data_IF_514801721305
#
_entry.id   IF_514801721305
#
_cell.length_a   1.000
_cell.length_b   1.000
_cell.length_c   1.000
_cell.angle_alpha   90.00
_cell.angle_beta   90.00
_cell.angle_gamma   90.00
#
_symmetry.space_group_name_H-M   'P 1'
#
loop_
_entity.id
_entity.type
_entity.pdbx_description
1 polymer ?
#
# COMPACT_ATOMS: atom_id res chain seq x y z
N UNK A 1 9.09 8.00 6.63
CA UNK A 1 8.12 7.30 6.10
C UNK A 1 6.61 7.61 6.53
N UNK A 2 5.39 8.35 5.85
CA UNK A 2 3.90 8.38 6.05
C UNK A 2 3.10 7.64 5.15
N UNK A 3 2.00 7.05 5.19
CA UNK A 3 1.20 6.57 4.30
C UNK A 3 -0.17 7.27 4.56
N UNK A 4 -1.09 7.44 3.77
CA UNK A 4 -2.35 7.39 4.04
C UNK A 4 -3.52 6.75 2.62
N UNK A 5 -4.16 6.10 3.15
CA UNK A 5 -4.97 5.73 2.56
C UNK A 5 -6.73 5.77 2.55
N UNK A 6 -7.33 5.82 1.92
CA UNK A 6 -9.18 5.67 1.60
C UNK A 6 -9.76 4.85 1.48
N UNK A 7 -10.16 4.21 2.54
CA UNK A 7 -11.28 2.83 2.16
C UNK A 7 -12.42 3.90 1.79
N UNK A 8 -13.18 2.27 1.13
CA UNK A 8 -13.96 2.45 -0.19
C UNK A 8 -15.60 3.31 0.37
N UNK A 9 -15.74 3.12 2.03
CA UNK A 9 -16.54 3.75 2.97
C UNK A 9 -16.47 5.56 3.01
N UNK A 10 -14.95 5.73 2.57
CA UNK A 10 -14.69 7.48 2.71
C UNK A 10 -13.79 7.68 3.82
N UNK A 11 -13.26 6.38 4.76
CA UNK A 11 -12.51 6.85 5.68
C UNK A 11 -10.84 7.20 5.53
N UNK A 12 -10.29 7.73 6.13
CA UNK A 12 -8.99 8.26 5.82
C UNK A 12 -8.49 7.23 7.07
N UNK A 13 -7.16 6.59 6.26
CA UNK A 13 -6.14 5.74 7.91
C UNK A 13 -4.96 6.15 7.16
N UNK A 14 -4.60 6.79 8.27
CA UNK A 14 -3.16 7.16 8.09
C UNK A 14 -1.91 6.15 8.83
N UNK A 15 -0.68 5.75 8.45
CA UNK A 15 0.56 5.32 9.55
C UNK A 15 2.09 5.82 9.19
N UNK A 16 2.31 5.69 9.88
CA UNK A 16 4.15 5.78 9.80
C UNK A 16 5.29 4.53 9.66
N UNK A 17 6.33 4.85 9.24
CA UNK A 17 6.30 3.36 9.07
C UNK A 17 7.83 3.20 10.65
N UNK A 18 8.42 1.82 10.94
CA UNK A 18 8.91 1.52 11.63
C UNK A 18 10.08 0.61 11.54
N UNK A 19 11.51 1.17 11.49
CA UNK A 19 12.17 0.70 11.18
C UNK A 19 12.79 -0.13 11.94
N UNK A 20 13.47 -1.25 11.07
CA UNK A 20 14.56 -2.07 11.68
C UNK A 20 15.18 -3.07 11.13
N UNK A 21 16.23 -3.46 10.92
CA UNK A 21 17.29 -4.56 10.39
C UNK A 21 16.59 -5.57 9.61
N UNK A 22 16.02 -6.32 10.78
CA UNK A 22 15.23 -7.49 10.25
C UNK A 22 13.98 -7.49 9.13
N UNK A 23 14.19 -5.99 8.52
CA UNK A 23 12.63 -5.74 7.55
C UNK A 23 11.48 -5.20 9.02
N UNK A 24 11.74 -3.91 9.53
CA UNK A 24 10.53 -3.46 10.05
C UNK A 24 9.62 -2.42 8.57
N UNK A 25 8.41 -2.69 9.62
CA UNK A 25 7.34 -2.32 8.16
C UNK A 25 7.30 -0.66 7.88
N UNK A 26 7.15 -1.10 6.21
CA UNK A 26 6.98 0.26 5.80
C UNK A 26 5.88 1.26 6.06
N UNK A 27 5.25 2.31 5.98
CA UNK A 27 4.37 2.89 6.67
C UNK A 27 2.43 2.80 5.78
N UNK A 28 2.85 1.74 4.38
CA UNK A 28 1.82 1.21 3.60
C UNK A 28 1.60 -0.11 4.56
N UNK A 29 2.72 -0.74 5.23
CA UNK A 29 2.23 -2.02 6.12
C UNK A 29 1.96 -2.19 7.29
N UNK A 30 1.82 -0.83 8.03
CA UNK A 30 1.60 -0.45 9.09
C UNK A 30 0.08 -0.11 9.14
N UNK A 31 -0.27 0.52 7.70
CA UNK A 31 -1.41 0.86 7.24
C UNK A 31 -2.05 -0.08 7.37
N UNK A 32 -1.90 -1.09 6.18
CA UNK A 32 -2.79 -2.26 6.22
C UNK A 32 -3.36 -2.81 7.74
N UNK A 33 -2.29 -3.13 8.71
CA UNK A 33 -3.10 -3.21 10.50
C UNK A 33 -3.49 -2.18 10.93
N UNK A 34 -3.59 -1.21 10.60
CA UNK A 34 -4.01 0.29 11.27
C UNK A 34 -5.39 0.14 10.42
N UNK A 35 -5.62 -0.37 9.52
CA UNK A 35 -6.85 -0.09 8.58
C UNK A 35 -7.85 -1.49 9.14
N UNK A 36 -7.21 -2.75 9.17
CA UNK A 36 -8.12 -3.87 9.56
C UNK A 36 -8.31 -3.57 11.27
N UNK A 37 -7.44 -3.12 12.29
CA UNK A 37 -7.81 -2.27 13.35
C UNK A 37 -8.97 -1.33 13.84
N UNK A 38 -9.35 -0.95 12.37
CA UNK A 38 -11.18 -0.01 12.30
C UNK A 38 -11.90 -0.52 11.23
N UNK A 39 -11.95 -2.33 11.43
CA UNK A 39 -12.77 -2.71 9.96
C UNK A 39 -12.37 -1.89 8.84
N UNK A 40 -11.82 -1.42 8.38
CA UNK A 40 -11.38 -0.99 7.02
C UNK A 40 -10.68 -2.39 6.31
N UNK A 41 -11.97 -3.31 5.53
CA UNK A 41 -11.02 -4.04 4.80
C UNK A 41 -10.89 -4.24 3.46
N UNK A 42 -11.18 -2.88 2.49
CA UNK A 42 -11.51 -2.06 1.07
C UNK A 42 -10.77 -1.06 1.46
N UNK A 43 -9.76 -0.84 0.49
CA UNK A 43 -9.06 0.21 -0.06
C UNK A 43 -9.18 0.91 -1.30
N UNK A 44 -9.39 2.04 -1.21
CA UNK A 44 -9.76 2.67 -2.59
C UNK A 44 -8.36 2.88 -3.24
N UNK A 45 -7.62 4.02 -2.35
CA UNK A 45 -6.61 4.29 -3.07
C UNK A 45 -5.60 4.59 -1.66
N UNK A 46 -3.99 4.59 -1.92
CA UNK A 46 -3.04 4.80 -1.40
C UNK A 46 -1.90 5.95 -1.38
N UNK A 47 -1.49 6.34 -0.87
CA UNK A 47 -0.37 7.31 -1.10
C UNK A 47 0.57 6.95 -0.28
N UNK A 48 2.53 6.73 -0.52
CA UNK A 48 3.24 6.86 0.73
C UNK A 48 4.20 8.06 0.58
N UNK A 49 4.80 9.34 1.51
CA UNK A 49 4.87 10.30 1.06
C UNK A 49 6.75 10.21 2.71
N UNK A 50 7.64 11.12 1.68
CA UNK A 50 8.77 11.15 2.37
C UNK A 50 8.52 12.49 3.52
N UNK A 51 9.39 12.20 4.63
CA UNK A 51 9.43 13.22 4.85
C UNK A 51 10.69 14.31 4.47
N UNK A 52 10.69 15.84 5.28
CA UNK A 52 11.95 16.62 4.69
C UNK A 52 11.56 16.85 3.40
N UNK A 53 10.47 17.09 2.76
CA UNK A 53 9.72 17.70 1.71
C UNK A 53 10.32 16.81 0.57
N UNK A 54 10.51 15.47 0.77
CA UNK A 54 10.48 14.44 -0.33
C UNK A 54 9.49 13.97 -1.30
N UNK A 55 8.43 14.71 -0.53
CA UNK A 55 7.09 14.51 -1.28
C UNK A 55 6.66 12.63 -1.54
N UNK A 56 5.55 12.66 -2.80
CA UNK A 56 4.88 11.50 -2.82
C UNK A 56 6.53 10.49 -2.97
N UNK A 57 6.95 9.13 -2.53
CA UNK A 57 7.83 8.02 -2.71
C UNK A 57 6.71 6.56 -3.28
N UNK A 58 6.97 5.71 -4.59
CA UNK A 58 6.23 5.16 -5.14
C UNK A 58 6.49 4.28 -3.91
N UNK A 59 5.52 3.33 -3.56
CA UNK A 59 5.80 2.05 -2.87
C UNK A 59 6.74 1.00 -3.43
N UNK A 60 7.69 0.64 -2.21
CA UNK A 60 8.98 0.14 -2.22
C UNK A 60 8.10 -1.55 -2.67
N UNK A 61 9.37 -2.78 -3.47
CA UNK A 61 8.81 -4.03 -4.23
C UNK A 61 8.24 -4.69 -2.65
N UNK A 62 8.13 -4.79 -1.76
CA UNK A 62 7.89 -5.57 -0.84
C UNK A 62 6.42 -5.43 -0.05
N UNK A 63 6.31 -3.48 -0.43
CA UNK A 63 4.53 -3.18 -0.13
C UNK A 63 3.88 -3.39 -1.52
N UNK A 64 4.39 -3.37 -2.76
CA UNK A 64 3.54 -3.70 -3.91
C UNK A 64 3.11 -4.86 -3.86
N UNK A 65 3.63 -5.97 -3.67
CA UNK A 65 3.42 -7.30 -3.71
C UNK A 65 2.11 -7.43 -2.23
N UNK A 66 2.61 -7.55 -0.93
CA UNK A 66 1.98 -7.37 0.04
C UNK A 66 0.17 -6.17 -0.83
N UNK A 67 0.42 -5.40 -0.85
CA UNK A 67 -0.95 -4.51 -1.59
C UNK A 67 -1.55 -4.68 -2.22
N UNK A 68 -0.85 -5.85 -3.56
CA UNK A 68 -1.55 -6.62 -4.30
C UNK A 68 -2.18 -7.84 -4.22
N UNK A 69 -1.69 -8.28 -3.31
CA UNK A 69 -2.23 -9.73 -2.64
C UNK A 69 -3.41 -9.51 -1.50
N UNK A 70 -3.61 -8.43 -0.91
CA UNK A 70 -4.47 -7.70 -0.27
C UNK A 70 -5.78 -7.18 -0.86
N UNK A 71 -4.85 -6.18 -2.07
CA UNK A 71 -5.64 -5.61 -2.29
C UNK A 71 -5.93 -5.25 -3.90
N UNK A 72 -6.14 -5.84 -4.40
CA UNK A 72 -5.95 -6.44 -5.79
C UNK A 72 -6.30 -5.11 -6.92
N UNK A 73 -7.58 -4.39 -6.64
CA UNK A 73 -8.07 -3.68 -7.15
C UNK A 73 -7.68 -1.97 -6.96
N UNK A 74 -6.54 -2.02 -6.09
CA UNK A 74 -6.10 -0.79 -5.05
C UNK A 74 -5.40 0.28 -5.88
N UNK A 75 -6.13 1.30 -5.99
CA UNK A 75 -5.16 2.90 -6.78
C UNK A 75 -4.12 3.19 -5.74
N UNK A 76 -3.08 3.21 -6.55
CA UNK A 76 -1.67 3.91 -5.77
C UNK A 76 -1.28 5.19 -6.45
N UNK A 77 -1.17 6.44 -5.74
CA UNK A 77 -0.47 7.61 -5.80
C UNK A 77 1.08 7.58 -6.17
N UNK A 78 1.01 7.95 -7.28
CA UNK A 78 3.06 7.35 -7.57
C UNK A 78 3.37 9.35 -8.47
N UNK A 79 4.43 9.39 -8.53
CA UNK A 79 5.40 10.24 -9.08
C UNK A 79 5.75 11.63 -8.17
N UNK A 80 5.86 12.82 -8.73
CA UNK A 80 6.82 13.89 -7.91
C UNK A 80 5.26 15.49 -7.91
N UNK A 81 5.47 15.80 -6.91
CA UNK A 81 4.48 16.89 -6.32
C UNK A 81 3.48 17.75 -7.44
N UNK A 82 4.67 18.17 -8.38
CA UNK A 82 3.41 19.01 -9.50
C UNK A 82 2.96 17.74 -11.03
N UNK A 83 3.46 16.70 -10.69
CA UNK A 83 3.34 15.41 -11.47
C UNK A 83 2.63 14.26 -11.10
N UNK A 84 1.72 14.23 -10.01
CA UNK A 84 1.44 12.92 -9.22
C UNK A 84 0.08 12.34 -10.23
N UNK A 85 0.12 10.98 -10.16
CA UNK A 85 -0.96 9.90 -11.06
C UNK A 85 -1.02 9.11 -10.09
N UNK A 86 -2.29 8.16 -10.76
CA UNK A 86 -2.87 7.23 -9.84
C UNK A 86 -2.60 6.25 -10.87
N UNK A 87 -2.24 5.13 -10.48
CA UNK A 87 -2.24 3.84 -11.07
C UNK A 87 -2.47 2.73 -10.53
N UNK A 88 -2.61 1.37 -11.32
CA UNK A 88 -3.29 0.47 -10.41
C UNK A 88 -2.32 -0.15 -9.58
N UNK A 89 -2.19 -1.03 -8.41
CA UNK A 89 -1.23 -2.00 -7.84
C UNK A 89 -0.59 -3.00 -8.68
N UNK A 90 -1.23 -3.45 -9.67
CA UNK A 90 -1.17 -4.20 -10.65
C UNK A 90 -0.05 -4.01 -11.71
N UNK A 91 -0.30 -2.51 -12.22
CA UNK A 91 0.63 -1.76 -13.19
C UNK A 91 2.06 -1.85 -12.66
N UNK A 92 2.06 -1.77 -11.23
CA UNK A 92 3.67 -1.81 -10.25
C UNK A 92 4.21 -3.08 -9.99
N UNK A 93 3.59 -3.84 -10.50
CA UNK A 93 4.21 -5.16 -10.46
C UNK A 93 4.01 -6.39 -11.55
N UNK A 94 4.78 -5.82 -12.95
CA UNK A 94 4.10 -6.70 -14.32
C UNK A 94 4.68 -7.98 -14.27
N UNK A 95 3.97 -8.89 -15.00
CA UNK A 95 4.25 -10.26 -14.24
C UNK A 95 4.34 -10.76 -12.98
N UNK A 96 3.49 -10.29 -12.56
CA UNK A 96 3.91 -10.92 -10.52
C UNK A 96 3.00 -12.08 -10.63
N UNK A 97 4.10 -12.82 -9.36
CA UNK A 97 3.29 -13.70 -8.54
C UNK A 97 2.22 -13.30 -7.67
N UNK A 98 0.56 -14.06 -7.97
CA UNK A 98 -0.39 -13.97 -7.39
C UNK A 98 -0.14 -14.82 -6.24
N UNK A 99 -0.06 -14.30 -5.20
CA UNK A 99 -0.22 -15.40 -4.42
C UNK A 99 -1.62 -16.16 -3.74
N UNK A 100 -2.75 -15.83 -4.40
CA UNK A 100 -4.13 -16.38 -4.25
C UNK A 100 -4.26 -17.27 -4.95
N UNK A 101 -3.24 -17.35 -6.63
CA UNK A 101 -3.91 -18.63 -7.53
C UNK A 101 -2.78 -19.66 -6.87
N UNK A 102 -1.89 -19.51 -5.64
CA UNK A 102 -1.30 -21.05 -5.50
C UNK A 102 -1.87 -21.52 -3.92
N UNK A 103 -2.96 -21.01 -3.37
CA UNK A 103 -3.32 -21.52 -2.68
C UNK A 103 -4.11 -22.93 -3.09
N UNK A 104 -3.76 -23.63 -2.20
CA UNK A 104 -4.63 -25.26 -2.15
C UNK A 104 -5.86 -25.02 -1.69
N UNK A 105 -7.16 -25.10 -2.34
CA UNK A 105 -8.23 -25.87 -1.74
C UNK A 105 -8.21 -26.05 -0.56
N UNK A 106 -8.97 -25.00 0.73
CA UNK A 106 -8.94 -25.53 1.96
C UNK A 106 -10.24 -26.12 1.78
N UNK A 107 -9.78 -27.88 1.32
CA UNK A 107 -11.19 -28.24 2.31
C UNK A 107 -11.83 -28.54 3.71
#
# INVERSE_FOLDING_TARGET
>A
MAAAARARDGRIITAVNAYHFTGGPCAELVLIGAAAAQGAYELKTIVAVGARDRGVVPPCGRCRQVLLDYFPDLEVIVGEEARTRTVRITDLLPESYVWADHQLDAE
#
